data_IF_344784506859
#
_entry.id   IF_344784506859
#
_cell.length_a   1.000
_cell.length_b   1.000
_cell.length_c   1.000
_cell.angle_alpha   90.00
_cell.angle_beta   90.00
_cell.angle_gamma   90.00
#
_symmetry.space_group_name_H-M   'P 1'
#
loop_
_entity.id
_entity.type
_entity.pdbx_description
1 polymer ?
#
# COMPACT_ATOMS: atom_id res chain seq x y z
N UNK A 1 34.84 -15.96 14.21
CA UNK A 1 33.44 -16.06 14.19
C UNK A 1 33.20 -17.11 13.48
N UNK A 2 32.01 -18.07 13.73
CA UNK A 2 31.67 -19.39 13.68
C UNK A 2 30.69 -19.81 12.80
N UNK A 3 29.52 -18.73 12.55
CA UNK A 3 28.08 -19.24 12.01
C UNK A 3 28.16 -18.28 10.88
N UNK A 4 27.11 -19.78 9.82
CA UNK A 4 26.98 -19.39 8.46
C UNK A 4 25.66 -19.22 8.10
N UNK A 5 25.08 -17.86 7.51
CA UNK A 5 23.55 -17.91 7.47
C UNK A 5 23.29 -18.02 5.68
N UNK A 6 22.30 -19.13 5.51
CA UNK A 6 22.06 -19.15 4.58
C UNK A 6 20.03 -19.22 4.30
N UNK A 7 19.31 -19.24 3.44
CA UNK A 7 18.21 -18.83 3.30
C UNK A 7 17.94 -19.81 2.00
N UNK A 8 17.29 -20.87 2.53
CA UNK A 8 16.95 -22.33 1.80
C UNK A 8 15.71 -22.09 1.09
N UNK A 9 14.76 -21.55 1.69
CA UNK A 9 13.34 -21.12 1.29
C UNK A 9 12.72 -19.36 1.12
N UNK A 10 13.07 -18.47 0.22
CA UNK A 10 13.09 -17.07 -0.06
C UNK A 10 11.36 -16.66 1.10
N UNK A 11 11.43 -15.47 1.17
CA UNK A 11 10.02 -14.63 1.39
C UNK A 11 9.36 -14.64 0.13
N UNK A 12 8.15 -15.11 0.27
CA UNK A 12 6.90 -15.63 -0.75
C UNK A 12 6.48 -14.07 -0.66
N UNK A 13 5.90 -13.19 -0.03
CA UNK A 13 5.22 -12.28 0.54
C UNK A 13 5.23 -11.17 -0.69
N UNK A 14 4.53 -10.59 -1.00
CA UNK A 14 4.42 -9.23 -1.62
C UNK A 14 4.64 -7.91 -0.95
N UNK A 15 5.48 -7.00 -0.91
CA UNK A 15 4.95 -6.05 -0.41
C UNK A 15 4.53 -4.84 -1.52
N UNK A 16 5.21 -4.38 -2.28
CA UNK A 16 4.76 -3.89 -3.28
C UNK A 16 5.27 -4.36 -4.70
N UNK A 17 4.16 -3.84 -5.64
CA UNK A 17 4.60 -4.20 -6.95
C UNK A 17 4.22 -3.35 -8.15
N UNK A 18 5.37 -3.13 -9.31
CA UNK A 18 4.69 -2.26 -10.31
C UNK A 18 4.71 -2.83 -11.70
N UNK A 19 4.03 -2.54 -12.54
CA UNK A 19 4.04 -2.96 -14.11
C UNK A 19 4.76 -2.08 -14.82
N UNK A 20 6.02 -2.86 -15.55
CA UNK A 20 6.48 -1.75 -16.89
C UNK A 20 7.16 -2.70 -17.46
N UNK A 21 7.34 -2.16 -18.66
CA UNK A 21 8.07 -2.25 -19.94
C UNK A 21 10.10 -2.49 -19.70
N UNK A 22 10.53 -3.21 -18.48
CA UNK A 22 12.17 -2.83 -18.03
C UNK A 22 12.57 -3.52 -19.00
N UNK A 23 12.51 -4.90 -19.47
CA UNK A 23 14.09 -5.28 -19.97
C UNK A 23 14.13 -4.72 -21.94
N UNK A 24 12.55 -4.99 -22.37
CA UNK A 24 12.51 -4.85 -24.00
C UNK A 24 10.91 -4.20 -24.02
N UNK A 25 10.80 -3.46 -25.17
CA UNK A 25 10.04 -2.06 -25.49
C UNK A 25 8.53 -3.02 -25.39
N UNK A 26 7.60 -2.90 -24.93
CA UNK A 26 6.07 -2.99 -25.28
C UNK A 26 6.16 -4.62 -24.45
N UNK A 27 6.88 -4.77 -23.88
CA UNK A 27 6.99 -5.71 -23.03
C UNK A 27 5.88 -5.49 -21.33
N UNK A 28 5.29 -6.54 -21.17
CA UNK A 28 4.69 -6.11 -19.55
C UNK A 28 5.07 -7.64 -18.49
N UNK A 29 5.93 -6.62 -18.06
CA UNK A 29 6.41 -7.09 -16.87
C UNK A 29 5.91 -6.58 -15.25
N UNK A 30 6.71 -7.35 -14.61
CA UNK A 30 6.36 -6.63 -13.16
C UNK A 30 7.24 -6.51 -12.37
N UNK A 31 7.89 -5.87 -11.60
CA UNK A 31 8.64 -5.58 -10.44
C UNK A 31 8.26 -5.65 -9.53
N UNK A 32 8.52 -6.65 -8.40
CA UNK A 32 8.03 -6.71 -6.91
C UNK A 32 8.89 -6.83 -6.05
N UNK A 33 8.73 -6.21 -4.64
CA UNK A 33 9.42 -6.26 -3.65
C UNK A 33 9.12 -7.80 -2.77
N UNK A 34 9.48 -8.51 -1.78
CA UNK A 34 9.33 -9.37 -1.01
C UNK A 34 9.56 -9.07 0.08
N UNK A 35 10.30 -7.79 0.45
CA UNK A 35 10.54 -7.05 1.86
C UNK A 35 12.19 -6.91 1.31
N UNK A 36 13.36 -7.69 1.48
CA UNK A 36 14.61 -7.48 0.74
C UNK A 36 14.70 -7.82 -0.48
N UNK A 37 14.20 -8.95 -1.04
CA UNK A 37 14.42 -9.14 -2.48
C UNK A 37 13.03 -8.55 -3.45
N UNK A 38 14.14 -8.07 -4.11
CA UNK A 38 13.63 -7.59 -5.43
C UNK A 38 13.39 -8.60 -6.72
N UNK A 39 12.16 -9.09 -7.00
CA UNK A 39 11.73 -9.65 -8.21
C UNK A 39 11.73 -9.05 -9.68
N UNK A 40 11.92 -9.35 -10.80
CA UNK A 40 11.37 -9.04 -11.93
C UNK A 40 10.41 -10.54 -12.21
N UNK A 41 9.34 -10.52 -12.09
CA UNK A 41 8.15 -10.96 -13.07
C UNK A 41 7.83 -11.28 -14.16
N UNK A 42 7.74 -12.05 -15.03
CA UNK A 42 7.16 -11.72 -16.40
C UNK A 42 5.82 -12.93 -16.53
N UNK A 43 4.59 -13.00 -17.61
CA UNK A 43 3.71 -13.50 -18.05
C UNK A 43 4.57 -14.23 -18.75
N UNK A 44 4.13 -15.92 -19.03
CA UNK A 44 4.55 -16.78 -20.05
C UNK A 44 2.90 -16.14 -21.50
N UNK A 45 3.07 -17.16 -22.42
CA UNK A 45 2.10 -17.01 -23.12
C UNK A 45 0.31 -18.04 -22.80
N UNK A 46 0.79 -18.84 -21.45
CA UNK A 46 -0.13 -19.38 -20.85
C UNK A 46 -0.64 -18.55 -19.20
N UNK A 47 0.00 -17.47 -19.51
CA UNK A 47 -0.52 -16.83 -18.01
C UNK A 47 0.32 -16.82 -17.03
N UNK A 48 1.24 -17.58 -16.82
CA UNK A 48 1.60 -18.12 -15.90
C UNK A 48 3.12 -17.63 -15.73
N UNK A 49 3.09 -17.04 -14.37
CA UNK A 49 4.35 -15.94 -13.96
C UNK A 49 6.01 -16.96 -14.07
N UNK A 50 6.99 -16.21 -14.86
CA UNK A 50 8.24 -16.89 -13.93
C UNK A 50 9.05 -15.53 -13.93
N UNK A 51 10.20 -15.80 -12.81
CA UNK A 51 11.37 -15.02 -12.05
C UNK A 51 12.11 -15.04 -13.49
N UNK A 52 12.31 -13.53 -14.13
CA UNK A 52 13.21 -13.25 -14.99
C UNK A 52 14.44 -12.87 -14.28
N UNK A 53 14.42 -11.95 -13.40
CA UNK A 53 15.99 -12.09 -12.16
C UNK A 53 15.17 -11.73 -10.78
N UNK A 54 16.29 -12.38 -9.89
CA UNK A 54 16.42 -11.63 -8.63
C UNK A 54 17.52 -11.50 -7.93
N UNK A 55 16.79 -10.53 -6.99
CA UNK A 55 17.99 -9.71 -6.44
C UNK A 55 17.62 -9.44 -4.97
N UNK A 56 18.70 -9.81 -3.73
CA UNK A 56 18.42 -9.15 -2.83
C UNK A 56 19.21 -8.34 -2.25
N UNK A 57 18.67 -6.82 -1.67
CA UNK A 57 19.03 -5.75 -1.67
C UNK A 57 19.74 -5.89 -0.15
N UNK A 58 19.77 -6.88 0.58
CA UNK A 58 20.30 -6.50 1.92
C UNK A 58 20.00 -5.42 2.66
N UNK A 59 18.43 -5.20 2.40
CA UNK A 59 18.08 -3.90 3.46
C UNK A 59 16.36 -3.78 2.90
N UNK A 60 15.34 -2.85 3.40
CA UNK A 60 13.70 -3.17 3.30
C UNK A 60 13.31 -2.05 2.31
N UNK A 61 12.68 -3.40 1.21
CA UNK A 61 12.09 -1.88 -0.07
C UNK A 61 11.06 -1.96 0.11
N UNK A 62 10.66 -0.56 0.89
CA UNK A 62 9.55 0.24 0.74
C UNK A 62 8.52 0.77 0.04
N UNK A 63 9.08 1.28 -1.18
CA UNK A 63 8.35 1.59 -2.13
C UNK A 63 9.10 1.32 -3.90
N UNK A 64 7.92 1.12 -4.81
CA UNK A 64 8.68 1.06 -5.72
C UNK A 64 7.48 1.54 -7.02
N UNK A 65 8.44 2.53 -8.09
CA UNK A 65 7.55 3.56 -8.84
C UNK A 65 8.32 3.19 -10.53
N UNK A 66 7.93 3.00 -11.21
CA UNK A 66 7.99 3.05 -13.00
C UNK A 66 8.19 4.42 -12.62
N UNK A 67 9.34 4.57 -14.35
CA UNK A 67 8.87 6.09 -14.54
C UNK A 67 9.34 5.82 -16.47
N UNK A 68 9.20 6.27 -17.34
CA UNK A 68 9.39 6.62 -18.45
C UNK A 68 9.92 7.79 -19.09
N UNK A 69 10.93 8.40 -19.94
CA UNK A 69 11.27 9.35 -20.53
C UNK A 69 10.48 10.01 -20.97
N UNK A 70 10.02 10.86 -21.72
CA UNK A 70 9.08 11.11 -23.09
C UNK A 70 10.06 10.52 -24.49
N UNK A 71 9.67 9.48 -25.91
CA UNK A 71 10.16 8.97 -26.72
C UNK A 71 11.00 7.61 -25.79
N UNK A 72 11.32 7.89 -24.82
CA UNK A 72 11.25 6.02 -23.98
C UNK A 72 10.74 4.92 -24.46
N UNK A 73 11.50 3.96 -24.82
CA UNK A 73 11.14 2.59 -24.83
C UNK A 73 11.18 1.79 -24.02
N UNK A 74 11.84 1.91 -22.57
CA UNK A 74 11.93 0.82 -21.42
C UNK A 74 11.71 1.93 -20.10
N UNK A 75 10.90 0.99 -19.47
CA UNK A 75 10.82 1.86 -17.79
C UNK A 75 12.08 1.99 -17.15
N UNK A 76 12.79 2.90 -16.31
CA UNK A 76 13.84 2.63 -15.06
C UNK A 76 12.52 2.21 -13.72
N UNK A 77 13.58 1.80 -12.84
CA UNK A 77 12.62 1.37 -11.60
C UNK A 77 13.22 2.45 -10.43
N UNK A 78 12.58 2.86 -9.63
CA UNK A 78 13.02 3.90 -9.04
C UNK A 78 12.23 3.50 -7.72
N UNK A 79 13.32 2.91 -6.85
CA UNK A 79 13.56 2.21 -5.61
C UNK A 79 13.67 3.12 -4.38
N UNK A 80 12.55 3.23 -3.04
CA UNK A 80 12.55 3.65 -1.99
C UNK A 80 13.05 2.34 -0.83
N UNK A 81 14.13 2.60 -0.45
CA UNK A 81 14.45 1.55 0.96
C UNK A 81 14.44 2.34 2.46
N UNK A 82 15.40 1.32 3.01
CA UNK A 82 15.74 2.32 4.60
C UNK A 82 17.14 3.00 4.92
N UNK A 83 17.51 2.66 3.43
CA UNK A 83 19.15 3.26 3.45
C UNK A 83 19.02 4.88 3.63
N UNK A 84 18.19 5.58 3.25
CA UNK A 84 18.25 6.74 3.56
C UNK A 84 18.46 7.55 1.82
N UNK A 85 18.26 6.91 0.95
CA UNK A 85 18.96 6.93 -0.50
C UNK A 85 17.86 6.65 -1.71
N UNK A 86 17.77 7.70 -2.58
CA UNK A 86 16.59 7.44 -3.72
C UNK A 86 17.49 6.58 -4.47
N UNK A 87 17.32 5.11 -5.11
CA UNK A 87 17.99 4.12 -6.28
C UNK A 87 17.72 4.51 -7.56
N UNK A 88 17.50 4.56 -8.52
CA UNK A 88 17.39 4.20 -9.60
C UNK A 88 17.81 3.16 -10.52
N UNK A 89 17.44 2.18 -11.02
CA UNK A 89 17.73 1.47 -12.03
C UNK A 89 17.20 0.77 -13.18
N UNK A 90 18.19 0.75 -13.97
CA UNK A 90 18.23 -0.06 -15.40
C UNK A 90 18.33 -1.57 -15.94
N UNK A 91 17.69 -1.84 -16.37
CA UNK A 91 17.87 -3.17 -16.55
C UNK A 91 19.06 -3.37 -18.21
N UNK A 92 20.21 -3.64 -17.46
CA UNK A 92 21.21 -4.57 -18.58
C UNK A 92 20.86 -5.83 -19.19
N UNK A 93 20.56 -5.85 -20.54
CA UNK A 93 20.06 -6.89 -21.33
C UNK A 93 22.27 -7.70 -21.56
N UNK A 94 22.71 -6.65 -21.63
CA UNK A 94 24.22 -7.37 -21.33
C UNK A 94 24.75 -8.42 -20.69
N UNK A 95 24.64 -7.71 -19.05
CA UNK A 95 24.61 -8.47 -17.62
C UNK A 95 23.10 -9.38 -17.34
N UNK A 96 22.08 -9.76 -18.04
CA UNK A 96 20.75 -9.63 -17.66
C UNK A 96 20.75 -9.52 -16.41
N UNK A 97 20.34 -8.39 -15.79
CA UNK A 97 20.06 -8.41 -14.42
C UNK A 97 19.90 -6.38 -14.33
N UNK A 98 19.29 -6.03 -13.09
CA UNK A 98 19.26 -4.62 -12.59
C UNK A 98 20.92 -4.01 -12.57
N UNK A 99 20.61 -2.32 -13.13
CA UNK A 99 22.09 -2.21 -12.95
C UNK A 99 21.55 -0.61 -12.42
N UNK A 100 22.43 -0.59 -11.31
CA UNK A 100 21.89 0.92 -10.52
C UNK A 100 22.50 2.32 -11.39
N UNK A 101 21.59 3.08 -11.83
CA UNK A 101 22.31 4.17 -12.77
C UNK A 101 22.20 5.46 -12.01
N UNK A 102 21.56 5.41 -10.93
CA UNK A 102 21.82 6.71 -9.95
C UNK A 102 21.59 6.34 -8.20
N UNK A 103 21.99 6.98 -7.68
CA UNK A 103 21.96 6.65 -6.60
C UNK A 103 22.44 7.99 -5.34
N UNK A 104 21.01 8.85 -4.70
CA UNK A 104 21.21 9.73 -4.23
C UNK A 104 21.01 9.85 -2.80
N UNK A 105 21.63 10.46 -1.99
CA UNK A 105 21.41 10.46 -0.72
C UNK A 105 20.80 11.66 -0.02
N UNK A 106 19.68 11.48 0.67
CA UNK A 106 18.17 12.46 1.25
C UNK A 106 18.38 12.35 2.45
N UNK A 107 18.88 11.63 3.15
CA UNK A 107 19.04 11.06 4.75
C UNK A 107 19.57 9.99 5.18
N UNK A 108 19.84 9.68 6.32
CA UNK A 108 20.30 8.46 7.22
C UNK A 108 19.61 7.04 7.24
N UNK A 109 20.24 5.81 7.45
CA UNK A 109 19.61 5.08 7.09
C UNK A 109 18.70 4.59 8.89
N UNK A 110 17.39 3.63 7.99
CA UNK A 110 16.87 3.24 8.75
C UNK A 110 14.95 3.61 8.78
N UNK A 111 14.42 2.45 9.01
CA UNK A 111 12.98 3.59 8.56
C UNK A 111 12.83 4.17 9.57
N UNK A 112 12.53 5.40 9.56
CA UNK A 112 12.20 6.45 10.55
C UNK A 112 10.87 7.07 10.25
N UNK A 113 10.69 7.77 11.32
CA UNK A 113 9.22 8.70 10.70
C UNK A 113 9.39 9.62 10.25
N UNK A 114 10.70 10.68 10.02
CA UNK A 114 10.79 11.89 9.45
C UNK A 114 11.77 11.91 8.68
N UNK A 115 12.15 10.62 7.87
CA UNK A 115 13.39 10.45 7.17
C UNK A 115 12.75 9.58 5.86
N UNK A 116 12.49 10.09 4.68
CA UNK A 116 11.85 10.31 3.42
C UNK A 116 12.34 8.91 2.88
N UNK A 117 11.58 8.15 2.73
CA UNK A 117 11.12 6.81 1.80
C UNK A 117 10.04 5.70 2.43
N UNK A 118 9.08 6.07 2.53
CA UNK A 118 7.79 5.35 2.71
C UNK A 118 6.49 5.20 1.67
N UNK A 119 6.36 6.50 0.89
CA UNK A 119 5.67 7.33 0.08
C UNK A 119 6.86 7.57 -1.29
N UNK A 120 6.07 7.10 -2.74
CA UNK A 120 7.10 7.17 -3.63
C UNK A 120 5.78 7.50 -4.60
N UNK A 121 5.96 8.54 -5.39
CA UNK A 121 5.29 8.65 -6.79
C UNK A 121 5.98 9.72 -7.48
N UNK A 122 5.50 9.42 -8.96
CA UNK A 122 6.37 9.88 -10.24
C UNK A 122 5.07 10.76 -10.94
N UNK A 123 5.76 11.78 -11.75
CA UNK A 123 4.98 12.66 -13.02
C UNK A 123 4.75 10.98 -13.87
N UNK A 124 3.79 10.99 -14.57
CA UNK A 124 3.60 10.09 -15.64
C UNK A 124 4.33 10.35 -16.74
N UNK A 125 4.43 11.29 -17.03
CA UNK A 125 5.52 12.01 -18.45
C UNK A 125 6.83 11.53 -17.95
N UNK A 126 7.07 11.51 -16.68
CA UNK A 126 8.84 10.54 -16.34
C UNK A 126 9.73 11.89 -16.01
N UNK A 127 9.22 13.12 -15.70
CA UNK A 127 9.98 14.32 -15.56
C UNK A 127 10.50 14.69 -13.94
N UNK A 128 9.15 14.19 -13.47
CA UNK A 128 9.54 13.93 -11.67
C UNK A 128 9.37 12.65 -11.24
N UNK A 129 9.95 13.11 -9.47
CA UNK A 129 9.66 12.34 -8.70
C UNK A 129 9.31 12.32 -7.20
N UNK A 130 8.55 12.22 -6.64
CA UNK A 130 8.41 12.89 -5.21
C UNK A 130 8.88 11.45 -4.10
N UNK A 131 9.78 11.72 -3.16
CA UNK A 131 9.36 10.82 -2.26
C UNK A 131 9.28 11.43 -0.90
N UNK A 132 8.20 10.60 -0.32
CA UNK A 132 8.10 11.64 1.02
C UNK A 132 7.97 10.40 2.52
N UNK A 133 8.24 10.72 3.54
CA UNK A 133 8.11 10.39 4.74
C UNK A 133 6.67 9.86 5.38
N UNK A 134 6.67 9.90 7.04
CA UNK A 134 4.89 9.60 7.20
C UNK A 134 5.23 11.32 7.95
N UNK A 135 5.96 12.28 8.26
CA UNK A 135 5.84 13.24 8.68
C UNK A 135 6.65 14.02 8.15
N UNK A 136 7.02 15.22 8.01
CA UNK A 136 7.18 16.21 7.42
C UNK A 136 8.29 16.60 6.34
N UNK A 137 8.85 15.05 5.86
CA UNK A 137 10.06 15.46 4.86
C UNK A 137 9.28 15.10 3.22
N UNK A 138 9.55 16.13 2.77
CA UNK A 138 8.91 15.33 0.99
C UNK A 138 10.27 16.13 0.37
N UNK A 139 10.67 15.23 -0.29
CA UNK A 139 11.82 15.40 -1.49
C UNK A 139 10.93 15.74 -3.12
N UNK A 140 11.15 16.64 -3.77
CA UNK A 140 11.08 16.35 -5.35
C UNK A 140 12.08 16.53 -6.06
N UNK A 141 12.53 15.13 -7.10
CA UNK A 141 13.34 15.59 -8.16
C UNK A 141 12.95 15.72 -9.50
N UNK A 142 13.63 16.42 -10.07
CA UNK A 142 13.61 16.45 -11.58
C UNK A 142 14.47 15.25 -12.28
N UNK A 143 13.65 14.29 -13.17
CA UNK A 143 14.23 13.65 -13.80
C UNK A 143 15.09 14.31 -15.20
N UNK A 144 16.06 13.85 -15.85
CA UNK A 144 15.87 14.66 -17.17
C UNK A 144 17.05 13.54 -17.96
N UNK A 145 17.37 13.59 -19.09
CA UNK A 145 18.51 13.10 -19.68
C UNK A 145 19.68 14.04 -20.23
N UNK A 146 20.58 14.00 -20.38
CA UNK A 146 21.73 14.12 -20.98
C UNK A 146 21.76 14.30 -22.51
N UNK A 147 22.61 14.94 -23.48
CA UNK A 147 22.76 15.12 -24.74
C UNK A 147 22.96 13.58 -25.15
N UNK A 148 23.85 12.55 -24.36
CA UNK A 148 23.87 11.05 -24.84
C UNK A 148 22.55 10.18 -24.56
N UNK A 149 21.46 10.73 -24.14
CA UNK A 149 20.64 10.36 -23.36
C UNK A 149 20.67 9.26 -22.04
N UNK A 150 21.58 9.82 -21.33
CA UNK A 150 21.85 9.18 -19.98
C UNK A 150 20.86 9.71 -19.10
N UNK A 151 20.39 9.07 -17.88
CA UNK A 151 19.49 9.74 -17.11
C UNK A 151 20.97 10.82 -16.11
N UNK A 152 20.10 11.83 -15.94
CA UNK A 152 20.44 12.45 -14.82
C UNK A 152 19.16 13.05 -13.90
N UNK A 153 19.52 13.26 -12.68
CA UNK A 153 18.76 13.89 -11.53
C UNK A 153 19.44 15.40 -11.51
N UNK A 154 18.38 16.20 -10.91
CA UNK A 154 18.77 17.13 -9.88
C UNK A 154 18.87 17.55 -8.37
N UNK A 155 19.59 18.34 -7.93
CA UNK A 155 19.02 17.91 -6.58
C UNK A 155 17.84 18.25 -5.86
N UNK A 156 17.35 17.79 -4.54
CA UNK A 156 16.27 17.38 -4.24
C UNK A 156 15.75 19.02 -4.08
N UNK A 157 14.70 19.21 -4.30
CA UNK A 157 13.63 20.47 -3.84
C UNK A 157 12.90 20.26 -2.67
N UNK A 158 12.88 20.84 -1.91
CA UNK A 158 11.95 20.20 -0.45
C UNK A 158 11.14 21.35 -0.36
N UNK A 159 9.93 20.20 0.00
CA UNK A 159 8.55 20.31 0.38
C UNK A 159 7.93 19.87 2.01
N UNK A 160 9.25 20.55 2.92
CA UNK A 160 8.72 20.33 3.85
C UNK A 160 8.02 20.66 4.75
N UNK A 161 7.14 19.84 5.70
CA UNK A 161 6.12 20.44 6.65
C UNK A 161 6.01 19.72 8.24
N UNK A 162 6.57 20.78 8.79
CA UNK A 162 6.62 20.18 10.27
C UNK A 162 5.25 19.62 10.68
N UNK A 163 5.20 18.68 11.84
CA UNK A 163 4.00 18.57 12.61
C UNK A 163 3.04 18.15 11.59
N UNK A 164 3.36 17.31 10.34
CA UNK A 164 2.47 17.18 9.44
C UNK A 164 2.74 15.50 8.58
N UNK A 165 1.57 14.65 9.20
CA UNK A 165 1.57 13.02 9.31
C UNK A 165 0.64 13.48 7.43
N UNK A 166 1.56 12.37 7.00
CA UNK A 166 1.28 12.01 5.51
C UNK A 166 0.57 10.74 5.13
N UNK A 167 -0.74 10.32 4.64
CA UNK A 167 -1.12 8.92 4.47
C UNK A 167 -1.37 8.80 3.37
N UNK A 168 -0.92 9.27 2.10
CA UNK A 168 -0.73 8.69 0.75
C UNK A 168 -0.19 10.08 -0.39
N UNK A 169 0.48 9.47 -1.34
CA UNK A 169 1.53 10.46 -2.06
C UNK A 169 1.36 10.15 -3.69
N UNK A 170 0.31 10.61 -4.96
CA UNK A 170 0.45 10.30 -6.08
C UNK A 170 0.98 11.00 -6.76
N UNK A 171 1.49 11.12 -7.92
CA UNK A 171 1.87 11.97 -9.21
C UNK A 171 0.10 12.19 -10.27
N UNK A 172 0.34 13.36 -10.48
CA UNK A 172 -0.94 13.21 -11.03
C UNK A 172 -0.47 13.37 -12.55
N UNK A 173 -1.26 13.25 -13.91
CA UNK A 173 -1.23 13.62 -15.06
C UNK A 173 -1.77 14.95 -15.56
N UNK A 174 -0.74 15.79 -15.39
CA UNK A 174 -0.69 17.25 -15.97
C UNK A 174 -0.41 17.16 -17.71
N UNK A 175 -0.19 15.93 -18.38
CA UNK A 175 0.45 16.40 -19.53
C UNK A 175 1.64 16.69 -19.69
N UNK A 176 1.75 17.53 -20.36
CA UNK A 176 3.49 18.67 -20.42
C UNK A 176 3.10 19.67 -19.53
N UNK A 177 2.14 20.11 -18.44
CA UNK A 177 1.99 21.45 -17.56
C UNK A 177 3.09 20.96 -16.62
N UNK A 178 3.02 21.92 -15.56
CA UNK A 178 4.14 21.91 -14.25
C UNK A 178 3.47 20.48 -13.66
N UNK A 179 4.36 19.35 -13.12
CA UNK A 179 4.23 18.27 -12.81
C UNK A 179 3.59 18.49 -11.39
N UNK A 180 2.30 17.67 -11.13
CA UNK A 180 1.69 17.65 -9.50
C UNK A 180 1.68 16.48 -9.19
N UNK A 181 1.68 16.73 -7.48
CA UNK A 181 1.65 15.50 -6.51
C UNK A 181 0.25 15.95 -6.14
N UNK A 182 -0.06 14.95 -5.80
CA UNK A 182 -1.10 14.98 -4.03
C UNK A 182 -1.23 14.40 -3.40
N UNK A 183 -1.33 14.77 -1.47
CA UNK A 183 -0.76 14.23 -1.26
C UNK A 183 -2.45 13.94 0.05
N UNK A 184 -2.39 13.18 1.08
CA UNK A 184 -3.61 13.20 2.01
C UNK A 184 -2.49 13.72 3.36
N UNK A 185 -2.90 15.04 4.12
CA UNK A 185 -2.39 15.38 4.47
C UNK A 185 -3.09 15.68 6.29
N UNK A 186 -2.68 15.29 7.26
CA UNK A 186 -3.14 15.77 8.68
C UNK A 186 -2.36 16.49 9.30
N UNK A 187 -2.74 17.73 9.75
CA UNK A 187 -1.68 18.35 10.90
C UNK A 187 -1.85 17.92 12.58
N UNK A 188 -0.82 18.10 13.25
CA UNK A 188 -1.07 17.77 14.81
C UNK A 188 -0.54 18.98 15.53
N UNK A 189 -0.24 19.89 14.79
CA UNK A 189 0.37 21.27 15.52
C UNK A 189 -0.04 21.06 16.95
N UNK A 190 -1.23 21.39 16.84
CA UNK A 190 -2.81 22.10 17.68
C UNK A 190 -3.21 20.61 18.52
N UNK A 191 -2.71 19.68 18.03
CA UNK A 191 -2.71 18.37 18.58
C UNK A 191 -1.87 17.99 20.12
N UNK A 192 -0.37 18.62 19.62
CA UNK A 192 0.11 18.24 20.49
C UNK A 192 0.71 19.36 21.63
N UNK A 193 -0.10 20.38 21.38
CA UNK A 193 -0.29 21.66 22.37
C UNK A 193 -1.19 21.63 23.26
N UNK A 194 -3.15 20.82 23.16
CA UNK A 194 -4.08 20.38 23.75
C UNK A 194 -3.72 19.03 24.48
N UNK A 195 -4.00 19.61 25.64
CA UNK A 195 -3.82 18.51 26.91
C UNK A 195 -5.42 18.30 27.21
N UNK A 196 -6.50 18.62 26.54
CA UNK A 196 -7.89 18.53 26.79
C UNK A 196 -8.26 17.21 25.52
N UNK A 197 -7.78 17.23 24.74
CA UNK A 197 -8.26 16.23 23.48
C UNK A 197 -8.84 16.84 22.97
N UNK A 198 -9.34 17.86 22.63
CA UNK A 198 -10.54 18.59 22.02
C UNK A 198 -9.87 18.46 20.62
N UNK A 199 -8.38 19.44 20.25
CA UNK A 199 -8.03 19.47 18.78
C UNK A 199 -7.79 18.38 18.10
N UNK A 200 -7.60 17.32 19.03
CA UNK A 200 -7.29 15.84 18.34
C UNK A 200 -8.95 15.22 18.15
N UNK A 201 -10.13 16.01 18.54
CA UNK A 201 -11.17 15.50 17.59
C UNK A 201 -11.61 16.12 16.58
N UNK A 202 -11.30 17.19 16.68
CA UNK A 202 -11.43 18.72 15.39
C UNK A 202 -10.58 18.90 14.25
N UNK A 203 -9.51 17.66 14.73
CA UNK A 203 -7.75 17.63 13.23
C UNK A 203 -8.68 17.14 12.30
N UNK A 204 -8.52 17.55 11.22
CA UNK A 204 -9.21 16.64 9.89
C UNK A 204 -8.29 16.25 8.64
N UNK A 205 -8.31 15.55 8.19
CA UNK A 205 -7.34 14.91 6.84
C UNK A 205 -7.74 16.40 5.83
N UNK A 206 -6.35 16.77 5.24
CA UNK A 206 -6.99 17.57 4.09
C UNK A 206 -6.11 16.98 3.03
N UNK A 207 -6.71 17.13 1.45
CA UNK A 207 -6.08 16.90 0.11
C UNK A 207 -5.23 17.92 -0.34
N UNK A 208 -3.75 17.52 0.04
CA UNK A 208 -3.06 19.11 -0.46
C UNK A 208 -2.42 18.69 -1.88
N UNK A 209 -2.32 19.52 -2.97
CA UNK A 209 -1.40 19.71 -4.19
C UNK A 209 0.26 20.27 -4.41
N UNK A 210 0.66 19.65 -4.32
CA UNK A 210 2.11 20.46 -4.88
C UNK A 210 2.67 20.20 -6.32
N UNK A 211 3.09 21.71 -6.75
CA UNK A 211 3.18 21.65 -8.25
C UNK A 211 4.67 21.86 -8.19
N UNK A 212 5.36 21.53 -8.78
CA UNK A 212 6.39 21.65 -9.56
C UNK A 212 6.70 22.58 -10.49
N UNK A 213 6.62 24.04 -10.25
CA UNK A 213 7.41 24.51 -11.30
C UNK A 213 9.08 24.62 -11.94
N UNK A 214 8.84 23.68 -12.96
CA UNK A 214 10.40 23.73 -14.01
C UNK A 214 11.02 24.75 -14.44
N UNK A 215 10.40 26.09 -14.56
CA UNK A 215 10.81 27.45 -14.71
C UNK A 215 11.96 27.81 -13.66
N UNK A 216 11.07 28.05 -12.77
CA UNK A 216 11.60 28.65 -11.21
C UNK A 216 12.13 27.96 -10.45
N UNK A 217 12.46 26.40 -10.65
CA UNK A 217 12.94 25.37 -10.21
C UNK A 217 12.70 24.97 -8.54
N UNK A 218 11.39 25.11 -8.37
CA UNK A 218 11.23 25.30 -6.99
C UNK A 218 9.69 24.93 -7.10
N UNK A 219 8.97 23.64 -5.78
CA UNK A 219 7.64 23.48 -5.20
C UNK A 219 6.97 24.03 -4.64
N UNK A 220 5.50 24.31 -5.03
CA UNK A 220 4.57 25.42 -4.38
C UNK A 220 3.66 24.04 -3.91
N UNK A 221 3.02 24.77 -2.77
CA UNK A 221 1.94 23.75 -2.41
C UNK A 221 0.83 24.85 -2.66
N UNK A 222 -0.23 24.00 -3.09
CA UNK A 222 -1.24 24.83 -3.72
C UNK A 222 -2.93 24.43 -3.00
N UNK A 223 -2.60 25.90 -1.97
CA UNK A 223 -3.55 25.87 -0.48
C UNK A 223 -5.21 26.15 -1.59
N UNK A 224 -5.53 25.47 -0.93
CA UNK A 224 -7.39 26.32 -1.60
C UNK A 224 -7.98 26.39 -3.02
N UNK A 225 -6.97 25.51 -4.08
CA UNK A 225 -7.36 26.05 -5.79
C UNK A 225 -8.15 24.83 -5.99
N UNK A 226 -8.34 23.45 -5.10
CA UNK A 226 -9.18 22.99 -5.56
C UNK A 226 -10.16 22.15 -4.53
N UNK A 227 -10.65 23.30 -3.94
CA UNK A 227 -12.20 23.00 -3.29
C UNK A 227 -11.32 22.27 -1.74
N UNK A 228 -10.72 22.90 -1.45
CA UNK A 228 -9.28 22.56 0.33
C UNK A 228 -10.87 22.30 1.42
N UNK A 229 -11.96 21.60 1.37
CA UNK A 229 -12.65 21.71 2.29
C UNK A 229 -12.04 20.09 3.34
N UNK A 230 -11.89 19.97 4.39
CA UNK A 230 -11.74 18.66 5.16
C UNK A 230 -11.88 17.60 4.42
N UNK A 231 -11.12 16.41 4.05
CA UNK A 231 -11.44 14.67 3.90
C UNK A 231 -12.01 14.45 4.90
N UNK A 232 -13.03 13.38 4.56
CA UNK A 232 -13.67 12.24 5.61
C UNK A 232 -12.58 11.78 6.24
N UNK A 233 -12.67 11.60 7.57
CA UNK A 233 -11.81 10.71 8.69
C UNK A 233 -11.35 9.21 8.13
N UNK A 234 -11.90 8.21 7.23
CA UNK A 234 -11.83 7.33 6.79
C UNK A 234 -10.94 7.30 5.43
N UNK A 235 -10.73 8.84 4.77
CA UNK A 235 -10.06 8.88 4.00
C UNK A 235 -8.62 8.30 3.76
N UNK A 236 -8.10 7.72 3.20
CA UNK A 236 -6.65 6.74 3.42
C UNK A 236 -5.65 6.40 1.91
N UNK A 237 -6.56 6.56 1.02
CA UNK A 237 -5.24 6.03 -0.60
C UNK A 237 -6.37 7.25 -1.53
N UNK A 238 -5.12 7.49 -2.79
CA UNK A 238 -5.39 8.30 -3.73
C UNK A 238 -5.43 7.54 -5.20
N UNK A 239 -5.98 7.60 -6.31
CA UNK A 239 -5.73 6.97 -7.42
C UNK A 239 -5.77 8.18 -8.46
N UNK A 240 -4.70 8.31 -9.19
CA UNK A 240 -4.65 9.20 -10.08
C UNK A 240 -5.59 8.93 -11.35
N UNK A 241 -6.12 10.21 -11.82
CA UNK A 241 -7.01 9.85 -12.97
C UNK A 241 -6.18 10.29 -13.76
N UNK A 242 -6.32 9.84 -15.08
CA UNK A 242 -5.51 10.24 -16.75
C UNK A 242 -5.87 11.61 -17.04
N UNK A 243 -4.98 12.12 -17.29
CA UNK A 243 -4.95 13.86 -17.71
C UNK A 243 -4.78 13.94 -18.94
N UNK A 244 -4.67 15.29 -19.17
CA UNK A 244 -4.49 16.22 -20.69
C UNK A 244 -5.54 15.24 -21.73
N UNK A 245 -5.22 14.71 -22.85
CA UNK A 245 -5.96 14.32 -23.66
C UNK A 245 -6.40 13.03 -23.32
N UNK A 246 -6.02 11.94 -22.31
CA UNK A 246 -6.61 10.83 -22.03
C UNK A 246 -7.68 11.06 -20.73
N UNK A 247 -8.02 11.98 -20.39
CA UNK A 247 -9.06 12.21 -19.56
C UNK A 247 -8.68 13.33 -18.53
N UNK A 248 -10.26 13.65 -17.57
CA UNK A 248 -10.47 14.65 -16.54
C UNK A 248 -9.25 15.22 -16.20
N UNK A 249 -8.11 14.60 -15.87
CA UNK A 249 -7.32 14.45 -14.36
C UNK A 249 -7.66 14.58 -13.32
N UNK A 250 -6.75 15.20 -12.34
CA UNK A 250 -6.65 15.38 -11.00
C UNK A 250 -6.63 13.64 -9.99
N UNK A 251 -7.82 13.69 -9.27
CA UNK A 251 -7.77 12.97 -8.09
C UNK A 251 -8.41 11.41 -7.75
N UNK A 252 -8.89 10.69 -7.26
CA UNK A 252 -9.93 10.03 -6.69
C UNK A 252 -9.21 9.65 -4.86
N UNK A 253 -10.13 10.37 -4.24
CA UNK A 253 -9.90 9.78 -2.47
C UNK A 253 -10.73 8.76 -2.23
N UNK A 254 -10.22 7.68 -1.78
CA UNK A 254 -10.71 6.54 -1.29
C UNK A 254 -10.78 6.77 -0.05
N UNK A 255 -11.98 7.27 0.63
CA UNK A 255 -12.47 7.20 1.54
C UNK A 255 -13.81 5.47 2.24
N UNK A 256 -14.24 5.71 3.77
CA UNK A 256 -15.30 5.17 4.29
C UNK A 256 -16.50 5.13 3.10
N UNK A 257 -17.25 3.80 2.53
CA UNK A 257 -17.98 4.04 1.51
C UNK A 257 -18.09 4.81 0.84
N UNK A 258 -17.41 5.41 0.30
CA UNK A 258 -17.27 6.23 -0.68
C UNK A 258 -16.43 7.00 -1.46
N UNK A 259 -16.08 6.99 -2.72
CA UNK A 259 -14.50 7.91 -3.47
C UNK A 259 -15.42 9.15 -3.60
N UNK A 260 -14.34 10.35 -3.33
CA UNK A 260 -13.99 11.63 -4.36
C UNK A 260 -13.25 11.76 -5.43
N UNK A 261 -13.79 12.34 -6.09
CA UNK A 261 -12.88 13.12 -7.32
C UNK A 261 -12.91 14.24 -6.86
N UNK A 262 -11.73 14.26 -6.94
CA UNK A 262 -11.22 16.32 -6.60
C UNK A 262 -10.23 16.77 -7.89
N UNK A 263 -10.36 18.15 -8.39
CA UNK A 263 -9.04 18.50 -8.97
C UNK A 263 -9.48 19.85 -8.59
N UNK A 264 -7.84 20.36 -9.10
CA UNK A 264 -7.98 22.05 -8.75
C UNK A 264 -9.17 22.85 -10.37
N UNK A 265 -9.66 24.13 -9.24
CA UNK A 265 -10.69 24.95 -10.16
C UNK A 265 -12.23 23.78 -10.68
N UNK A 266 -12.04 22.64 -10.14
CA UNK A 266 -13.75 21.63 -10.35
C UNK A 266 -13.94 21.50 -9.04
N UNK A 267 -15.79 21.76 -8.72
CA UNK A 267 -16.67 20.95 -8.33
C UNK A 267 -16.26 19.59 -7.72
N UNK A 268 -16.21 18.94 -6.19
CA UNK A 268 -15.70 17.94 -5.99
C UNK A 268 -17.10 16.96 -6.58
N UNK A 269 -17.38 15.58 -6.88
CA UNK A 269 -17.62 14.85 -7.16
C UNK A 269 -17.58 13.58 -6.61
N UNK A 270 -18.79 12.94 -5.72
CA UNK A 270 -19.13 12.20 -5.05
C UNK A 270 -19.93 10.77 -5.55
N UNK A 271 -19.05 9.36 -4.96
CA UNK A 271 -19.63 8.41 -5.61
C UNK A 271 -19.41 7.18 -4.21
N UNK A 272 -21.00 7.08 -4.15
CA UNK A 272 -20.71 5.96 -2.76
C UNK A 272 -20.99 4.42 -3.35
N UNK A 273 -19.65 3.99 -2.61
CA UNK A 273 -18.93 2.60 -3.06
C UNK A 273 -20.52 1.42 -3.04
N UNK A 274 -20.67 1.01 -3.91
CA UNK A 274 -21.96 -0.26 -4.25
C UNK A 274 -21.68 -1.48 -3.34
N UNK A 275 -22.92 -1.76 -2.51
CA UNK A 275 -23.17 -2.74 -1.74
C UNK A 275 -23.94 -3.48 -1.99
N UNK A 276 -23.29 -5.06 -1.70
CA UNK A 276 -24.54 -5.95 -2.26
C UNK A 276 -26.42 -5.97 -1.52
N UNK A 277 -27.00 -6.59 -2.31
CA UNK A 277 -28.39 -6.37 -1.52
C UNK A 277 -28.48 -7.55 -0.66
N UNK A 278 -28.98 -7.51 0.52
CA UNK A 278 -29.04 -8.64 1.72
C UNK A 278 -28.22 -8.61 2.84
N UNK A 279 -26.81 -7.71 2.62
CA UNK A 279 -25.75 -8.13 3.79
C UNK A 279 -25.67 -6.50 4.39
N UNK A 280 -26.45 -6.92 6.10
CA UNK A 280 -25.98 -5.90 6.60
C UNK A 280 -25.09 -5.34 7.18
N UNK A 281 -24.54 -4.42 7.25
CA UNK A 281 -23.33 -3.89 8.13
C UNK A 281 -22.16 -3.44 6.89
N UNK A 282 -21.92 -3.99 6.05
CA UNK A 282 -21.02 -3.09 5.35
C UNK A 282 -19.81 -3.68 5.10
N UNK A 283 -19.36 -5.27 5.49
CA UNK A 283 -18.22 -6.21 5.41
C UNK A 283 -18.63 -7.44 4.77
N UNK A 284 -17.32 -7.36 3.61
CA UNK A 284 -17.73 -8.51 2.80
C UNK A 284 -16.71 -9.28 3.57
N UNK A 285 -17.22 -10.57 3.37
CA UNK A 285 -16.68 -11.89 4.05
C UNK A 285 -16.63 -12.57 2.99
N UNK A 286 -15.64 -13.37 2.27
CA UNK A 286 -15.17 -14.06 1.60
C UNK A 286 -15.00 -15.34 2.20
N UNK A 287 -15.63 -16.09 1.36
CA UNK A 287 -15.21 -17.70 2.08
C UNK A 287 -14.37 -18.23 1.32
N UNK A 288 -13.43 -18.85 2.37
CA UNK A 288 -11.66 -20.21 1.56
C UNK A 288 -12.93 -20.52 0.48
N UNK A 289 -12.22 -20.93 -0.76
CA UNK A 289 -12.29 -22.21 -1.49
C UNK A 289 -11.98 -23.43 -0.70
N UNK A 290 -13.18 -24.39 -1.15
CA UNK A 290 -13.11 -25.43 -0.27
C UNK A 290 -14.41 -25.55 1.21
N UNK A 291 -14.77 -24.38 1.88
CA UNK A 291 -15.54 -23.97 2.96
C UNK A 291 -16.46 -25.29 3.35
N UNK A 292 -17.22 -25.34 2.26
CA UNK A 292 -18.32 -25.69 2.05
C UNK A 292 -18.19 -27.55 1.95
N UNK A 293 -16.96 -27.84 1.55
CA UNK A 293 -16.63 -29.82 1.43
C UNK A 293 -15.94 -29.49 2.54
N UNK A 294 -15.16 -28.78 3.40
CA UNK A 294 -15.02 -29.04 4.45
C UNK A 294 -16.30 -29.54 5.79
N UNK A 295 -17.48 -28.59 5.64
CA UNK A 295 -18.09 -28.85 6.46
C UNK A 295 -18.85 -29.93 6.18
N UNK A 296 -19.52 -30.34 4.64
CA UNK A 296 -19.27 -31.54 5.13
C UNK A 296 -19.08 -32.45 5.08
N UNK A 297 -17.61 -32.37 4.92
CA UNK A 297 -16.68 -33.56 5.67
C UNK A 297 -16.82 -34.19 6.85
N UNK A 298 -16.37 -32.72 7.74
CA UNK A 298 -16.62 -32.40 9.61
C UNK A 298 -17.92 -33.06 9.48
N UNK A 299 -19.88 -32.96 9.02
CA UNK A 299 -20.57 -33.38 9.55
C UNK A 299 -20.42 -35.29 9.39
N UNK A 300 -19.85 -35.77 7.95
CA UNK A 300 -20.06 -37.21 7.50
C UNK A 300 -19.32 -37.86 8.58
N UNK A 301 -18.53 -37.21 9.28
CA UNK A 301 -17.27 -37.80 10.21
C UNK A 301 -17.67 -37.82 11.71
N UNK A 302 -18.99 -36.96 11.63
CA UNK A 302 -20.20 -36.50 12.88
C UNK A 302 -19.25 -35.94 13.80
N UNK A 303 -17.86 -34.68 13.96
CA UNK A 303 -17.51 -34.61 14.20
C UNK A 303 -18.07 -33.07 14.27
N UNK A 304 -18.14 -32.73 15.97
CA UNK A 304 -18.71 -31.58 16.14
C UNK A 304 -17.44 -30.22 15.88
N UNK A 305 -18.18 -29.08 15.46
CA UNK A 305 -17.56 -27.92 15.46
C UNK A 305 -17.74 -26.48 15.70
N UNK A 306 -16.97 -26.40 16.48
CA UNK A 306 -16.98 -25.44 17.90
C UNK A 306 -16.73 -23.94 16.71
N UNK A 307 -17.36 -22.93 17.05
CA UNK A 307 -17.20 -21.19 16.08
C UNK A 307 -16.30 -20.50 17.29
N UNK A 308 -14.67 -20.79 17.48
CA UNK A 308 -14.19 -20.23 18.36
C UNK A 308 -13.21 -18.94 17.90
N UNK A 309 -13.82 -17.35 18.37
CA UNK A 309 -13.29 -16.23 17.56
C UNK A 309 -13.12 -15.17 18.60
N UNK A 310 -12.03 -14.08 18.52
CA UNK A 310 -11.56 -13.39 19.30
C UNK A 310 -12.84 -11.65 18.71
N UNK A 311 -14.12 -12.63 18.08
CA UNK A 311 -15.12 -11.13 16.99
C UNK A 311 -15.38 -10.37 18.61
N UNK A 312 -16.30 -9.47 18.39
CA UNK A 312 -17.16 -9.33 19.05
C UNK A 312 -18.56 -9.91 18.44
N UNK A 313 -19.82 -10.11 19.49
CA UNK A 313 -20.95 -11.08 18.75
C UNK A 313 -21.82 -9.91 18.00
N UNK A 314 -22.13 -8.61 18.24
CA UNK A 314 -22.38 -7.84 17.06
C UNK A 314 -21.25 -7.91 15.18
N UNK A 315 -20.29 -7.78 15.28
CA UNK A 315 -19.61 -8.52 14.31
C UNK A 315 -19.61 -9.99 13.58
N UNK A 316 -19.43 -10.97 14.29
CA UNK A 316 -18.90 -12.25 13.93
C UNK A 316 -20.29 -13.00 14.12
N UNK A 317 -21.21 -12.33 14.88
CA UNK A 317 -22.37 -12.91 14.78
C UNK A 317 -23.07 -13.47 13.40
N UNK A 318 -23.32 -12.08 12.83
CA UNK A 318 -24.27 -11.74 11.62
C UNK A 318 -23.38 -13.10 9.94
N UNK A 319 -22.12 -13.26 10.03
CA UNK A 319 -21.24 -13.64 9.76
C UNK A 319 -21.24 -15.04 9.90
N UNK A 320 -21.55 -15.60 10.91
CA UNK A 320 -21.83 -17.52 11.78
C UNK A 320 -23.63 -17.67 11.14
N UNK A 321 -24.28 -16.81 11.49
CA UNK A 321 -25.66 -16.42 10.55
C UNK A 321 -25.90 -16.44 9.47
N UNK A 322 -24.89 -16.10 8.45
CA UNK A 322 -25.14 -16.29 7.29
C UNK A 322 -24.10 -16.96 6.50
N UNK A 323 -23.52 -18.15 7.22
CA UNK A 323 -22.24 -19.43 7.10
C UNK A 323 -23.61 -20.52 7.49
N UNK A 324 -24.22 -20.43 8.75
CA UNK A 324 -25.42 -21.51 9.12
C UNK A 324 -26.59 -21.64 7.96
N UNK A 325 -26.81 -20.64 7.53
CA UNK A 325 -27.83 -20.48 6.79
C UNK A 325 -27.25 -21.22 5.01
N UNK A 326 -26.13 -20.81 4.70
CA UNK A 326 -25.46 -21.45 3.58
C UNK A 326 -25.45 -22.82 4.00
N UNK A 327 -24.62 -23.20 5.14
CA UNK A 327 -24.37 -24.65 5.32
C UNK A 327 -24.59 -25.36 6.40
N UNK A 328 -26.42 -25.79 6.63
CA UNK A 328 -26.88 -26.10 7.62
C UNK A 328 -26.32 -27.18 8.29
N UNK A 329 -26.41 -26.74 9.84
CA UNK A 329 -25.34 -27.35 10.92
C UNK A 329 -23.74 -27.17 10.69
N UNK A 330 -23.42 -25.96 10.30
CA UNK A 330 -22.16 -25.35 10.15
C UNK A 330 -21.33 -25.47 11.73
N UNK A 331 -22.23 -25.07 12.74
CA UNK A 331 -21.37 -25.22 13.82
C UNK A 331 -22.44 -25.12 15.21
N UNK A 332 -22.18 -26.41 15.79
CA UNK A 332 -22.80 -26.85 16.82
C UNK A 332 -22.73 -25.57 17.88
N UNK A 333 -21.11 -24.75 18.23
CA UNK A 333 -21.20 -23.97 19.59
C UNK A 333 -20.35 -22.98 18.60
N UNK A 334 -20.58 -21.67 19.55
CA UNK A 334 -19.93 -20.37 18.85
C UNK A 334 -19.73 -19.87 20.41
N UNK A 335 -18.61 -19.68 20.26
CA UNK A 335 -17.46 -19.27 21.52
C UNK A 335 -17.31 -17.72 20.74
N UNK A 336 -17.79 -16.34 21.45
CA UNK A 336 -17.24 -14.91 21.08
C UNK A 336 -16.13 -14.57 21.41
N UNK A 337 -15.72 -13.41 21.80
CA UNK A 337 -14.59 -12.65 22.44
C UNK A 337 -14.82 -13.12 24.21
N UNK A 338 -15.73 -12.79 24.47
CA UNK A 338 -16.23 -13.28 26.05
C UNK A 338 -15.67 -14.33 26.41
N UNK A 339 -15.53 -15.37 25.59
CA UNK A 339 -15.35 -16.87 26.08
C UNK A 339 -13.64 -17.12 26.05
N UNK A 340 -12.28 -15.83 25.28
CA UNK A 340 -11.26 -15.77 25.30
C UNK A 340 -10.76 -14.96 26.71
N UNK A 341 -9.55 -15.23 26.96
CA UNK A 341 -8.77 -15.05 28.50
C UNK A 341 -7.67 -14.37 28.20
N UNK A 342 -7.45 -13.16 28.67
CA UNK A 342 -6.16 -12.09 27.94
C UNK A 342 -4.61 -12.83 29.25
N UNK A 343 -3.92 -12.92 27.92
CA UNK A 343 -2.20 -13.55 28.20
C UNK A 343 -1.54 -12.08 28.34
N UNK A 344 -0.02 -12.54 28.91
CA UNK A 344 0.66 -11.51 28.85
C UNK A 344 1.34 -11.27 26.98
N UNK A 345 1.00 -11.80 26.18
CA UNK A 345 1.44 -11.10 25.18
C UNK A 345 0.33 -10.95 24.27
N UNK A 346 -0.91 -11.44 24.28
CA UNK A 346 -2.24 -11.25 23.25
C UNK A 346 -3.37 -11.06 24.74
N UNK A 347 -4.31 -10.05 24.13
CA UNK A 347 -4.89 -9.79 25.46
C UNK A 347 -6.53 -10.54 25.06
N UNK A 348 -6.60 -11.45 23.80
CA UNK A 348 -7.82 -12.55 23.29
C UNK A 348 -7.24 -13.76 23.09
N UNK A 349 -6.47 -14.51 24.05
CA UNK A 349 -6.33 -15.93 23.81
C UNK A 349 -7.46 -16.79 24.17
N UNK A 350 -7.81 -17.72 23.06
CA UNK A 350 -8.09 -18.96 23.04
C UNK A 350 -8.19 -20.12 23.79
N UNK A 351 -8.69 -20.09 25.18
CA UNK A 351 -8.40 -20.92 26.14
C UNK A 351 -9.33 -22.25 25.40
N UNK A 352 -8.49 -23.04 25.49
CA UNK A 352 -9.21 -24.66 24.71
C UNK A 352 -9.95 -25.22 26.03
N UNK A 353 -8.92 -25.04 27.52
CA UNK A 353 -10.16 -25.89 28.75
C UNK A 353 -11.88 -25.48 28.62
N UNK A 354 -11.70 -24.21 27.84
CA UNK A 354 -13.20 -23.84 28.07
C UNK A 354 -13.77 -24.51 27.44
N UNK A 355 -13.80 -25.29 26.27
CA UNK A 355 -14.40 -26.11 25.49
C UNK A 355 -15.20 -27.57 26.16
N UNK A 356 -14.75 -28.29 27.53
CA UNK A 356 -14.65 -28.92 27.90
C UNK A 356 -14.59 -30.33 27.17
N UNK A 357 -13.35 -30.52 26.07
CA UNK A 357 -13.44 -31.71 25.44
C UNK A 357 -11.97 -32.09 25.64
N UNK A 358 -11.92 -33.26 25.56
CA UNK A 358 -10.80 -34.34 25.58
C UNK A 358 -9.47 -33.66 24.69
N UNK A 359 -8.29 -32.91 24.52
CA UNK A 359 -7.50 -32.41 23.30
C UNK A 359 -7.13 -33.37 22.40
N UNK A 360 -6.75 -34.34 22.68
CA UNK A 360 -6.25 -35.16 22.39
C UNK A 360 -7.41 -35.71 21.12
N UNK A 361 -8.33 -35.51 20.74
CA UNK A 361 -9.28 -35.88 20.29
C UNK A 361 -9.62 -34.62 19.55
N UNK A 362 -9.32 -33.31 19.67
CA UNK A 362 -9.67 -31.47 19.06
C UNK A 362 -8.78 -31.55 17.86
N UNK A 363 -8.88 -31.29 16.96
CA UNK A 363 -8.22 -30.48 15.64
C UNK A 363 -8.65 -29.10 15.71
N UNK A 364 -7.60 -28.11 15.55
CA UNK A 364 -7.56 -27.21 15.57
C UNK A 364 -7.52 -26.86 14.25
N UNK A 365 -8.51 -25.85 13.96
CA UNK A 365 -8.22 -24.95 12.42
C UNK A 365 -8.32 -23.68 12.60
N UNK A 366 -7.00 -23.34 12.27
CA UNK A 366 -6.92 -21.64 12.40
C UNK A 366 -6.91 -21.03 11.56
N UNK A 367 -7.11 -20.10 10.87
CA UNK A 367 -7.13 -18.96 9.75
C UNK A 367 -6.48 -18.17 9.93
N UNK A 368 -5.87 -18.02 11.28
CA UNK A 368 -4.83 -16.48 11.10
C UNK A 368 -3.55 -17.13 10.58
N UNK A 369 -3.22 -16.35 9.55
CA UNK A 369 -1.92 -15.63 8.71
C UNK A 369 -0.88 -15.16 9.48
N UNK A 370 -0.86 -15.64 10.78
CA UNK A 370 0.24 -15.62 11.53
C UNK A 370 0.44 -16.24 12.68
N UNK A 371 -0.28 -18.19 11.98
CA UNK A 371 0.51 -19.67 12.62
C UNK A 371 2.05 -19.51 12.75
N UNK A 372 2.38 -19.23 14.15
CA UNK A 372 4.03 -19.51 14.42
C UNK A 372 3.80 -21.15 14.76
#
# INVERSE_FOLDING_TARGET
>A
MYLYSLTLSRATAITAAVSGSFTAPRLQEIAVSRGKVLDLLRPDETGRLHVVHSWEAFGLVRSLAPFRFPGGQRDYLIVSSDSGRLVILEWSASRGRWTKVHQETYGKSGVRRSIAGQYLATDPKGRACMVASLERQKFVYVLNRDSEANLTISSPLEAHRSSTLTMDVVGLDQGFDNPRFAAIELSTRDVDEDASGAAAAEAHKVLTFYELDLGLNHVVRLADEGGAGPLDAGASKLVPVPGAGDGPGGVLVVAEDFVLWRNVGVPELRAVLPRRRGEPGGVLVVERPGLGALFACLRRLGAETVLFTAGLPAYAGPIADALERRYQGAFDGRLFRAATRPGAHYPCVKDLRVLGRALDRCVLVDDTPLAF
#
